data_IF_195200499495
#
_entry.id   IF_195200499495
#
_cell.length_a   1.000
_cell.length_b   1.000
_cell.length_c   1.000
_cell.angle_alpha   90.00
_cell.angle_beta   90.00
_cell.angle_gamma   90.00
#
_symmetry.space_group_name_H-M   'P 1'
#
loop_
_entity.id
_entity.type
_entity.pdbx_description
1 polymer ?
#
# COMPACT_ATOMS: atom_id res chain seq x y z
N UNK A 1 -10.14 -30.93 18.49
CA UNK A 1 -10.63 -29.61 18.29
C UNK A 1 -9.17 -28.39 17.47
N UNK A 2 -9.01 -28.03 16.52
CA UNK A 2 -7.36 -27.41 15.86
C UNK A 2 -7.81 -26.78 16.89
N UNK A 3 -6.23 -25.95 17.31
CA UNK A 3 -5.94 -24.74 18.27
C UNK A 3 -6.31 -23.72 17.41
N UNK A 4 -6.80 -22.49 17.99
CA UNK A 4 -7.30 -21.17 17.89
C UNK A 4 -6.28 -20.65 16.67
N UNK A 5 -4.77 -21.25 17.59
CA UNK A 5 -3.99 -20.17 17.22
C UNK A 5 -3.59 -20.56 15.14
N UNK A 6 -4.08 -21.60 15.00
CA UNK A 6 -4.08 -22.52 13.87
C UNK A 6 -4.57 -22.02 12.55
N UNK A 7 -6.09 -21.48 13.30
CA UNK A 7 -6.96 -20.65 12.44
C UNK A 7 -6.92 -19.24 12.26
N UNK A 8 -6.17 -18.29 13.28
CA UNK A 8 -5.96 -17.09 13.13
C UNK A 8 -4.64 -17.12 11.76
N UNK A 9 -3.49 -17.96 12.15
CA UNK A 9 -2.26 -18.31 11.41
C UNK A 9 -2.73 -18.26 10.11
N UNK A 10 -3.54 -19.07 9.21
CA UNK A 10 -4.04 -19.60 8.20
C UNK A 10 -5.12 -17.85 7.73
N UNK A 11 -5.76 -17.57 8.30
CA UNK A 11 -6.52 -16.24 7.75
C UNK A 11 -5.60 -15.42 7.49
N UNK A 12 -4.39 -15.16 8.37
CA UNK A 12 -3.38 -13.98 8.07
C UNK A 12 -2.60 -14.13 6.99
N UNK A 13 -2.81 -15.46 6.76
CA UNK A 13 -1.97 -15.68 5.05
C UNK A 13 -2.70 -16.10 3.75
N UNK A 14 -4.10 -15.56 3.98
CA UNK A 14 -5.08 -15.00 2.47
C UNK A 14 -4.41 -13.24 2.61
N UNK A 15 -3.73 -12.62 1.41
CA UNK A 15 -3.79 -12.05 0.92
C UNK A 15 -4.82 -10.72 1.03
N UNK A 16 -5.72 -10.92 0.80
CA UNK A 16 -7.02 -10.20 0.37
C UNK A 16 -7.63 -9.88 2.36
N UNK A 17 -7.35 -11.15 2.94
CA UNK A 17 -7.94 -10.93 4.31
C UNK A 17 -7.39 -10.23 5.44
N UNK A 18 -5.60 -10.27 5.17
CA UNK A 18 -4.81 -9.28 5.68
C UNK A 18 -4.88 -8.17 5.25
N UNK A 19 -5.16 -7.25 3.95
CA UNK A 19 -5.24 -6.30 3.76
C UNK A 19 -6.61 -5.47 4.15
N UNK A 20 -8.12 -6.75 4.11
CA UNK A 20 -8.65 -6.42 4.95
C UNK A 20 -8.43 -6.09 6.46
N UNK A 21 -7.77 -6.73 7.24
CA UNK A 21 -7.25 -6.25 8.49
C UNK A 21 -6.56 -5.41 9.00
N UNK A 22 -5.60 -5.06 7.99
CA UNK A 22 -5.45 -3.37 7.83
C UNK A 22 -6.05 -2.10 7.35
N UNK A 23 -7.01 -2.38 6.82
CA UNK A 23 -7.69 -1.15 6.24
C UNK A 23 -8.57 -0.78 7.31
N UNK A 24 -9.31 -2.23 8.28
CA UNK A 24 -9.90 -1.86 9.51
C UNK A 24 -9.10 -1.48 10.47
N UNK A 25 -8.03 -1.63 10.86
CA UNK A 25 -7.04 -1.12 11.48
C UNK A 25 -6.63 0.39 11.90
N UNK A 26 -6.97 0.51 10.64
CA UNK A 26 -6.33 2.13 9.56
C UNK A 26 -7.71 3.18 9.78
N UNK A 27 -8.42 2.41 9.95
CA UNK A 27 -9.78 2.59 9.90
C UNK A 27 -10.47 2.92 11.33
N UNK A 28 -10.13 2.46 12.45
CA UNK A 28 -10.20 2.67 13.85
C UNK A 28 -9.69 3.63 14.14
N UNK A 29 -8.03 3.79 13.70
CA UNK A 29 -6.98 4.56 14.47
C UNK A 29 -7.85 5.80 13.76
N UNK A 30 -7.76 6.19 12.41
CA UNK A 30 -8.52 7.45 11.55
C UNK A 30 -9.35 7.73 12.50
N UNK A 31 -10.54 6.79 12.75
CA UNK A 31 -11.92 7.14 13.44
C UNK A 31 -11.77 7.88 14.54
N UNK A 32 -10.52 7.07 15.45
CA UNK A 32 -10.27 7.59 16.95
C UNK A 32 -9.58 9.10 16.86
N UNK A 33 -8.49 9.80 15.86
CA UNK A 33 -8.31 10.37 15.74
C UNK A 33 -9.25 11.60 15.67
N UNK A 34 -10.07 11.71 14.54
CA UNK A 34 -11.17 12.73 14.48
C UNK A 34 -11.86 12.59 15.76
N UNK A 35 -11.98 11.77 16.58
CA UNK A 35 -13.09 11.77 17.23
C UNK A 35 -12.21 12.49 19.03
N UNK A 36 -11.06 12.31 19.01
CA UNK A 36 -9.96 12.92 19.83
C UNK A 36 -9.60 14.46 19.24
N UNK A 37 -10.28 14.83 18.77
CA UNK A 37 -9.83 16.40 18.04
C UNK A 37 -9.01 16.43 17.35
N UNK A 38 -8.54 15.76 16.46
CA UNK A 38 -7.40 15.46 15.64
C UNK A 38 -7.69 15.34 14.24
N UNK A 39 -8.44 16.41 13.83
CA UNK A 39 -9.40 16.43 12.61
C UNK A 39 -8.83 16.65 11.70
N UNK A 40 -7.48 17.48 11.55
CA UNK A 40 -6.92 17.28 9.88
C UNK A 40 -6.05 16.10 9.47
N UNK A 41 -5.26 15.41 10.90
CA UNK A 41 -4.62 14.18 10.38
C UNK A 41 -5.68 12.86 10.50
N UNK A 42 -6.91 13.05 11.00
CA UNK A 42 -7.89 12.04 11.43
C UNK A 42 -8.57 11.94 9.11
N UNK A 43 -8.53 13.18 9.09
CA UNK A 43 -9.28 13.19 7.66
C UNK A 43 -8.29 12.68 6.67
N UNK A 44 -7.26 13.07 6.92
CA UNK A 44 -6.36 12.47 5.62
C UNK A 44 -5.84 10.82 5.90
N UNK A 45 -6.19 10.16 7.18
CA UNK A 45 -5.67 8.54 7.49
C UNK A 45 -7.07 8.77 6.70
N UNK A 46 -8.49 9.06 6.83
CA UNK A 46 -9.28 7.97 6.35
C UNK A 46 -9.34 8.24 4.86
N UNK A 47 -8.97 9.16 3.86
CA UNK A 47 -8.61 9.47 2.71
C UNK A 47 -7.74 8.17 2.31
N UNK A 48 -6.70 8.63 2.81
CA UNK A 48 -5.43 7.06 2.43
C UNK A 48 -6.32 6.17 2.60
N UNK A 49 -7.32 5.46 3.81
CA UNK A 49 -7.91 4.28 3.99
C UNK A 49 -8.94 4.20 2.81
N UNK A 50 -9.69 5.59 2.29
CA UNK A 50 -10.70 4.53 1.50
C UNK A 50 -9.86 4.05 -0.10
N UNK A 51 -8.46 4.19 -0.72
CA UNK A 51 -7.72 3.54 -1.22
C UNK A 51 -7.32 2.26 -0.93
N UNK A 52 -7.57 1.68 0.66
CA UNK A 52 -7.30 0.10 0.93
C UNK A 52 -8.79 -0.53 0.71
N UNK A 53 -9.79 0.42 0.72
CA UNK A 53 -11.36 0.27 0.83
C UNK A 53 -11.55 -0.46 -0.57
N UNK A 54 -11.18 0.15 -1.29
CA UNK A 54 -11.17 0.46 -2.88
C UNK A 54 -9.89 -0.87 -3.24
N UNK A 55 -9.18 -1.21 -2.92
CA UNK A 55 -8.79 -2.48 -3.44
C UNK A 55 -9.55 -3.55 -2.56
N UNK A 56 -10.34 -3.78 -1.26
CA UNK A 56 -11.35 -4.83 -1.11
C UNK A 56 -12.37 -4.88 -2.21
N UNK A 57 -12.73 -3.76 -3.55
CA UNK A 57 -14.05 -3.87 -4.11
C UNK A 57 -12.82 -4.89 -5.17
N UNK A 58 -11.91 -4.85 -5.59
CA UNK A 58 -10.68 -5.52 -5.90
C UNK A 58 -11.17 -7.09 -6.18
N UNK A 59 -11.05 -7.82 -4.83
CA UNK A 59 -11.88 -9.30 -4.32
C UNK A 59 -12.91 -9.64 -4.83
N UNK A 60 -13.88 -8.28 -4.27
CA UNK A 60 -15.60 -8.68 -4.68
C UNK A 60 -15.27 -9.20 -6.41
N UNK A 61 -14.92 -7.84 -7.37
CA UNK A 61 -14.59 -8.40 -8.29
C UNK A 61 -13.69 -10.15 -9.15
N UNK A 62 -12.82 -9.80 -8.53
CA UNK A 62 -12.13 -11.34 -8.55
C UNK A 62 -12.63 -12.51 -8.94
N UNK A 63 -14.71 -12.59 -8.08
CA UNK A 63 -15.02 -13.85 -8.16
C UNK A 63 -16.03 -13.75 -9.89
N UNK A 64 -15.91 -12.62 -10.58
CA UNK A 64 -16.47 -12.78 -11.21
C UNK A 64 -16.22 -13.44 -12.85
N UNK A 65 -16.74 -14.18 -13.37
CA UNK A 65 -15.83 -14.97 -14.28
C UNK A 65 -15.05 -14.28 -15.61
N UNK A 66 -15.36 -13.38 -15.51
CA UNK A 66 -14.49 -12.29 -16.76
C UNK A 66 -13.57 -11.71 -15.96
N UNK A 67 -14.10 -11.20 -14.79
CA UNK A 67 -13.10 -9.94 -14.74
C UNK A 67 -12.06 -10.79 -13.45
N UNK A 68 -12.25 -11.75 -12.82
CA UNK A 68 -11.25 -12.73 -11.84
C UNK A 68 -9.78 -13.30 -12.78
N UNK A 69 -9.75 -13.91 -13.70
CA UNK A 69 -8.65 -13.95 -15.06
C UNK A 69 -8.01 -12.72 -14.42
N UNK A 70 -8.48 -11.55 -15.28
CA UNK A 70 -7.40 -10.16 -15.17
C UNK A 70 -6.97 -10.01 -13.85
N UNK A 71 -8.04 -10.10 -12.94
CA UNK A 71 -7.14 -9.66 -11.68
C UNK A 71 -6.18 -10.44 -11.40
N UNK A 72 -6.58 -11.69 -11.43
CA UNK A 72 -5.14 -12.68 -11.18
C UNK A 72 -4.56 -12.87 -12.17
N UNK A 73 -4.03 -12.39 -13.53
CA UNK A 73 -3.05 -11.65 -14.44
C UNK A 73 -2.20 -11.14 -13.91
N UNK A 74 -2.73 -9.75 -13.80
CA UNK A 74 -2.08 -8.51 -13.22
C UNK A 74 -1.55 -8.49 -12.11
N UNK A 75 -2.37 -9.12 -10.70
CA UNK A 75 -1.47 -9.59 -9.71
C UNK A 75 -0.31 -10.42 -10.04
N UNK A 76 0.24 -11.74 -11.05
CA UNK A 76 1.28 -12.02 -10.92
C UNK A 76 2.48 -11.29 -12.67
N UNK A 77 1.70 -10.73 -12.85
CA UNK A 77 2.45 -9.65 -14.27
C UNK A 77 3.61 -8.85 -13.02
N UNK A 78 2.69 -8.40 -11.82
CA UNK A 78 3.45 -7.33 -11.19
C UNK A 78 4.54 -7.75 -10.47
N UNK A 79 4.55 -9.11 -9.71
CA UNK A 79 5.82 -9.85 -9.48
C UNK A 79 6.85 -10.63 -10.04
N UNK A 80 6.53 -10.45 -11.52
CA UNK A 80 7.43 -10.68 -12.27
C UNK A 80 8.23 -9.84 -12.80
N UNK A 81 7.86 -8.41 -12.74
CA UNK A 81 8.15 -7.09 -12.97
C UNK A 81 8.28 -6.44 -12.30
N UNK A 82 8.51 -7.01 -10.69
CA UNK A 82 9.13 -6.40 -9.82
C UNK A 82 10.66 -5.43 -10.17
N UNK A 83 11.96 -6.74 -10.42
CA UNK A 83 12.69 -6.56 -11.04
C UNK A 83 13.12 -5.08 -11.91
N UNK A 84 12.29 -4.93 -12.66
CA UNK A 84 12.32 -3.88 -13.89
C UNK A 84 12.19 -2.85 -12.72
N UNK A 85 11.34 -2.46 -11.81
CA UNK A 85 11.02 -1.39 -11.00
C UNK A 85 12.01 -1.00 -10.45
N UNK A 86 12.87 -2.09 -9.51
CA UNK A 86 14.04 -1.86 -8.71
C UNK A 86 14.95 -1.64 -9.66
N UNK A 87 15.43 -1.74 -11.17
CA UNK A 87 16.31 -1.60 -11.96
C UNK A 87 16.00 0.29 -12.22
N UNK A 88 14.57 0.33 -12.49
CA UNK A 88 14.03 1.61 -12.75
C UNK A 88 14.73 2.95 -11.45
N UNK A 89 14.33 2.41 -10.33
CA UNK A 89 14.26 3.16 -8.81
C UNK A 89 15.66 3.52 -8.99
N UNK A 90 17.33 2.30 -8.78
CA UNK A 90 18.17 2.70 -8.81
C UNK A 90 18.84 3.79 -10.03
N UNK A 91 18.70 3.75 -11.11
CA UNK A 91 18.85 4.52 -12.24
C UNK A 91 18.22 5.89 -12.36
N UNK A 92 17.13 5.83 -11.37
CA UNK A 92 16.30 6.84 -11.42
C UNK A 92 17.08 8.00 -10.09
N UNK A 93 17.37 7.11 -8.94
CA UNK A 93 18.28 7.79 -8.03
C UNK A 93 19.69 7.79 -8.40
N UNK A 94 20.49 7.69 -9.09
CA UNK A 94 21.65 7.34 -9.97
C UNK A 94 21.79 9.05 -10.89
N UNK A 95 20.77 9.13 -11.65
CA UNK A 95 20.77 10.28 -12.19
C UNK A 95 20.53 11.63 -10.77
N UNK A 96 18.92 11.44 -10.64
CA UNK A 96 18.26 12.31 -9.55
C UNK A 96 19.48 13.31 -9.09
N UNK A 97 20.01 12.24 -8.01
CA UNK A 97 21.32 12.65 -6.98
C UNK A 97 22.29 13.57 -7.41
N UNK A 98 22.97 13.00 -8.80
CA UNK A 98 24.03 13.62 -9.68
C UNK A 98 23.47 14.90 -10.20
N UNK A 99 22.10 15.10 -10.70
CA UNK A 99 21.72 15.88 -10.91
C UNK A 99 21.14 17.39 -10.32
N UNK A 100 20.87 16.91 -9.05
CA UNK A 100 20.50 17.90 -7.92
C UNK A 100 21.86 18.28 -7.32
N UNK A 101 23.21 17.48 -7.06
CA UNK A 101 24.37 18.03 -6.61
C UNK A 101 24.89 19.18 -7.42
N UNK A 102 24.66 18.69 -8.54
CA UNK A 102 25.45 19.85 -9.75
C UNK A 102 24.82 21.09 -9.99
N UNK A 103 23.40 21.10 -10.31
CA UNK A 103 22.26 22.13 -10.10
C UNK A 103 22.70 23.26 -9.38
N UNK A 104 22.54 22.80 -7.83
CA UNK A 104 22.21 23.36 -7.02
C UNK A 104 23.37 22.91 -5.85
N UNK A 105 24.74 23.97 -6.23
CA UNK A 105 25.78 23.60 -5.48
C UNK A 105 25.97 24.18 -4.59
N UNK A 106 25.00 25.45 -3.91
CA UNK A 106 25.29 25.89 -2.72
C UNK A 106 23.84 25.56 -1.59
N UNK A 107 23.19 24.57 -2.19
CA UNK A 107 22.20 24.56 -1.08
C UNK A 107 22.00 24.25 0.54
N UNK A 108 21.96 24.36 1.62
CA UNK A 108 21.62 24.18 2.98
C UNK A 108 21.37 22.68 2.57
N UNK A 109 21.67 21.79 3.58
CA UNK A 109 20.96 20.59 3.64
C UNK A 109 19.28 20.45 4.21
N UNK A 110 18.71 19.80 3.68
CA UNK A 110 17.26 19.67 4.05
C UNK A 110 16.70 18.29 3.75
N UNK A 111 15.64 17.41 4.06
CA UNK A 111 15.66 16.55 3.73
C UNK A 111 14.54 16.47 2.58
N UNK A 112 13.92 17.75 2.10
CA UNK A 112 13.03 18.02 1.11
C UNK A 112 13.85 17.74 -0.14
N UNK A 113 15.20 18.01 -0.18
CA UNK A 113 16.15 18.26 -1.11
C UNK A 113 17.16 17.00 -0.60
#
# INVERSE_FOLDING_TARGET
MEPIGQKLKYFFYNYWNTVTTIAVISFLIGFGMRTFGVIATGRVILACNSVLWTMKMLDYMSVHPRLGPYITMAGKMILNMSYIVVMLVVSLLAFGLARQSITYPNEEFHWLL
#
